data_IF_387481186122
#
_entry.id   IF_387481186122
#
_cell.length_a   1.000
_cell.length_b   1.000
_cell.length_c   1.000
_cell.angle_alpha   90.00
_cell.angle_beta   90.00
_cell.angle_gamma   90.00
#
_symmetry.space_group_name_H-M   'P 1'
#
loop_
_entity.id
_entity.type
_entity.pdbx_description
1 polymer ?
#
# COMPACT_ATOMS: atom_id res chain seq x y z
N UNK A 1 4.39 10.90 -3.97
CA UNK A 1 5.93 10.22 -4.34
C UNK A 1 6.54 8.90 -4.82
N UNK A 2 5.27 7.73 -4.75
CA UNK A 2 5.74 6.44 -4.88
C UNK A 2 5.62 6.44 -6.32
N UNK A 3 5.32 6.99 -7.07
CA UNK A 3 4.77 7.02 -8.72
C UNK A 3 6.46 7.32 -9.22
N UNK A 4 6.64 8.66 -8.82
CA UNK A 4 8.42 8.64 -9.36
C UNK A 4 9.32 6.97 -9.31
N UNK A 5 9.32 6.72 -8.07
CA UNK A 5 10.57 5.75 -7.72
C UNK A 5 9.65 4.53 -9.12
N UNK A 6 8.25 4.15 -9.32
CA UNK A 6 7.91 3.33 -10.15
C UNK A 6 8.15 3.61 -11.77
N UNK A 7 8.38 4.85 -11.87
CA UNK A 7 9.04 5.19 -13.47
C UNK A 7 10.50 5.45 -13.61
N UNK A 8 11.05 4.51 -12.64
CA UNK A 8 12.81 4.02 -12.41
C UNK A 8 12.95 2.15 -12.64
N UNK A 9 11.92 2.08 -12.50
CA UNK A 9 11.93 0.51 -12.98
C UNK A 9 12.18 0.27 -14.21
N UNK A 10 13.12 -1.19 -14.74
CA UNK A 10 12.80 -1.02 -15.92
C UNK A 10 12.59 -2.26 -16.39
N UNK A 11 11.98 -3.27 -15.55
CA UNK A 11 11.65 -4.42 -15.62
C UNK A 11 10.03 -4.88 -15.54
N UNK A 12 9.47 -5.49 -16.18
CA UNK A 12 7.76 -5.59 -15.94
C UNK A 12 7.77 -5.83 -14.09
N UNK A 13 7.27 -5.58 -13.52
CA UNK A 13 6.29 -5.41 -12.05
C UNK A 13 5.16 -5.58 -11.39
N UNK A 14 4.69 -6.17 -10.11
CA UNK A 14 3.73 -5.76 -9.16
C UNK A 14 3.75 -4.66 -8.36
N UNK A 15 2.83 -3.84 -8.41
CA UNK A 15 2.67 -2.53 -7.44
C UNK A 15 1.67 -3.23 -6.22
N UNK A 16 2.24 -3.37 -4.88
CA UNK A 16 1.28 -3.91 -3.44
C UNK A 16 1.80 -2.58 -2.82
N UNK A 17 0.34 -2.62 -2.49
CA UNK A 17 -0.01 -1.26 -1.91
C UNK A 17 -0.62 -1.41 0.10
N UNK A 18 -0.34 -1.21 0.53
CA UNK A 18 -1.16 -1.08 1.82
C UNK A 18 -1.64 0.80 1.95
N UNK A 19 -2.49 0.54 2.25
CA UNK A 19 -3.14 1.90 2.34
C UNK A 19 -5.12 1.98 2.94
N UNK A 20 -5.31 3.11 3.32
CA UNK A 20 -6.73 3.29 3.92
C UNK A 20 -7.58 3.39 2.65
N UNK A 21 -7.14 4.47 1.49
CA UNK A 21 -7.89 4.82 0.42
C UNK A 21 -7.45 4.16 -0.99
N UNK A 22 -7.95 4.23 -1.90
CA UNK A 22 -7.83 2.97 -3.10
C UNK A 22 -6.55 4.07 -4.65
N UNK A 23 -6.64 5.28 -3.80
CA UNK A 23 -5.55 6.14 -4.67
C UNK A 23 -5.76 6.27 -5.87
N UNK A 24 -6.97 5.75 -6.78
CA UNK A 24 -7.54 5.10 -7.82
C UNK A 24 -8.94 6.35 -8.64
N UNK A 25 -8.50 7.99 -7.63
CA UNK A 25 -9.65 8.51 -8.33
C UNK A 25 -9.04 9.34 -9.77
N UNK A 26 -10.34 9.90 -10.33
CA UNK A 26 -10.10 10.93 -11.42
C UNK A 26 -9.25 11.67 -11.05
N UNK A 27 -8.24 12.56 -12.18
CA UNK A 27 -7.65 13.50 -11.55
C UNK A 27 -8.21 14.59 -11.52
N UNK A 28 -7.71 15.98 -10.57
CA UNK A 28 -8.46 16.52 -10.17
C UNK A 28 -8.04 17.70 -11.30
N UNK A 29 -8.13 19.14 -11.58
CA UNK A 29 -8.46 19.76 -12.25
C UNK A 29 -6.88 19.66 -13.52
N UNK A 30 -7.83 19.97 -14.49
CA UNK A 30 -6.59 19.81 -15.99
C UNK A 30 -5.43 18.92 -15.58
N UNK A 31 -5.96 17.48 -15.01
CA UNK A 31 -5.13 16.69 -15.23
C UNK A 31 -3.56 16.47 -14.25
N UNK A 32 -3.88 17.32 -13.43
CA UNK A 32 -3.02 17.28 -12.33
C UNK A 32 -2.91 15.75 -11.68
N UNK A 33 -1.94 14.96 -11.38
CA UNK A 33 -1.45 13.84 -10.17
C UNK A 33 -1.47 14.78 -9.35
N UNK A 34 -3.08 14.00 -8.27
CA UNK A 34 -2.75 13.53 -6.75
C UNK A 34 -2.34 13.08 -6.07
N UNK A 35 -2.13 12.79 -4.48
CA UNK A 35 -2.24 11.71 -3.60
C UNK A 35 -2.95 11.01 -3.91
N UNK A 36 -4.29 10.86 -3.96
CA UNK A 36 -5.93 10.32 -3.75
C UNK A 36 -5.97 9.46 -5.83
N UNK A 37 -4.78 9.69 -6.87
CA UNK A 37 -5.11 9.29 -7.66
C UNK A 37 -3.95 9.28 -8.23
N UNK A 38 -3.12 8.42 -7.85
CA UNK A 38 -1.22 8.28 -8.18
C UNK A 38 -1.51 6.70 -8.87
N UNK A 39 -2.69 5.75 -7.84
CA UNK A 39 -2.44 4.59 -8.39
C UNK A 39 -2.85 4.87 -9.74
N UNK A 40 -4.19 5.00 -10.20
CA UNK A 40 -5.03 5.07 -11.37
C UNK A 40 -3.93 5.30 -12.31
N UNK A 41 -3.16 6.67 -12.44
CA UNK A 41 -2.23 7.21 -13.11
C UNK A 41 -1.07 5.94 -13.56
N UNK A 42 -0.66 5.44 -12.49
CA UNK A 42 0.33 4.55 -12.43
C UNK A 42 -0.29 3.20 -13.41
N UNK A 43 -0.93 3.05 -13.29
CA UNK A 43 -2.04 1.73 -14.24
C UNK A 43 -2.34 2.33 -15.63
N UNK A 44 -2.56 3.46 -15.93
CA UNK A 44 -2.54 3.95 -17.37
C UNK A 44 -1.55 4.23 -17.92
N UNK A 45 -0.37 4.97 -17.58
CA UNK A 45 0.76 5.68 -17.59
C UNK A 45 1.95 4.91 -17.47
N UNK A 46 1.82 3.43 -17.11
CA UNK A 46 3.48 2.76 -16.62
C UNK A 46 3.16 1.68 -17.03
N UNK A 47 3.90 1.24 -18.74
CA UNK A 47 3.60 0.45 -19.51
C UNK A 47 4.86 -0.47 -18.72
N UNK A 48 5.30 -0.71 -17.49
CA UNK A 48 5.57 -1.67 -17.22
C UNK A 48 5.61 -2.35 -15.85
N UNK A 49 4.07 -1.77 -15.50
CA UNK A 49 3.25 -1.93 -14.15
C UNK A 49 1.75 -3.17 -14.95
N UNK A 50 2.63 -4.20 -14.50
CA UNK A 50 1.37 -5.33 -14.80
C UNK A 50 0.24 -5.76 -14.15
N UNK A 51 0.49 -5.43 -12.62
CA UNK A 51 -0.60 -5.73 -11.80
C UNK A 51 -0.59 -5.06 -10.26
N UNK A 52 -1.36 -4.66 -9.63
CA UNK A 52 -1.73 -3.39 -8.24
C UNK A 52 -2.14 -4.62 -7.66
N UNK A 53 -1.74 -5.23 -6.35
CA UNK A 53 -2.55 -5.63 -4.99
C UNK A 53 -2.45 -4.25 -4.39
N UNK A 54 -3.89 -4.23 -4.08
CA UNK A 54 -4.24 -2.81 -3.25
C UNK A 54 -5.35 -3.67 -2.18
N UNK A 55 -4.59 -3.01 -0.81
CA UNK A 55 -4.77 -3.60 0.50
C UNK A 55 -5.11 -2.90 1.51
N UNK A 56 -6.26 -2.60 2.20
CA UNK A 56 -6.65 -1.94 3.24
C UNK A 56 -7.91 -0.84 3.25
N UNK A 57 -8.41 -0.67 1.65
CA UNK A 57 -9.67 0.43 1.42
C UNK A 57 -10.43 -0.22 1.94
N UNK A 58 -11.70 0.31 2.18
CA UNK A 58 -13.30 0.24 2.03
C UNK A 58 -13.76 -0.75 0.90
N UNK A 59 -14.87 -1.71 0.82
CA UNK A 59 -14.93 -1.64 -0.88
C UNK A 59 -15.93 -0.96 -1.35
N UNK A 60 -16.60 -0.19 -0.20
CA UNK A 60 -17.77 1.10 -1.16
C UNK A 60 -16.44 2.05 -1.60
N UNK A 61 -15.77 2.36 -1.67
CA UNK A 61 -14.51 3.33 -2.52
C UNK A 61 -13.75 2.62 -3.08
N UNK A 62 -13.82 1.61 -3.35
CA UNK A 62 -13.07 0.50 -4.39
C UNK A 62 -14.44 0.62 -5.74
N UNK A 63 -15.36 0.05 -5.54
CA UNK A 63 -16.30 0.03 -5.98
C UNK A 63 -17.01 1.55 -7.16
N UNK A 64 -16.68 2.44 -6.43
CA UNK A 64 -16.34 3.93 -7.17
C UNK A 64 -15.60 4.09 -7.99
N UNK A 65 -14.72 3.55 -7.98
CA UNK A 65 -13.41 3.77 -9.00
C UNK A 65 -14.07 2.82 -10.75
N UNK A 66 -13.43 3.69 -11.94
CA UNK A 66 -13.74 3.35 -12.88
C UNK A 66 -13.52 1.70 -13.25
N UNK A 67 -14.35 1.04 -13.67
CA UNK A 67 -14.58 -0.60 -14.16
C UNK A 67 -13.14 -0.92 -14.55
N UNK A 68 -12.78 0.05 -15.40
CA UNK A 68 -11.65 -0.61 -16.12
C UNK A 68 -10.27 -0.76 -15.72
N UNK A 69 -10.41 -0.26 -14.55
CA UNK A 69 -8.98 0.08 -13.33
C UNK A 69 -9.40 -1.25 -12.76
N UNK A 70 -10.31 -1.50 -11.75
CA UNK A 70 -11.04 -2.28 -10.70
C UNK A 70 -10.20 -3.69 -11.89
N UNK A 71 -10.26 -3.99 -13.18
CA UNK A 71 -10.35 -5.32 -14.11
C UNK A 71 -8.42 -5.90 -13.29
N UNK A 72 -7.45 -4.71 -13.00
CA UNK A 72 -5.97 -4.75 -13.02
C UNK A 72 -5.69 -4.74 -11.99
N UNK A 73 -6.28 -4.53 -10.61
CA UNK A 73 -6.45 -4.07 -9.71
C UNK A 73 -6.98 -5.88 -8.79
N UNK A 74 -5.89 -6.82 -8.23
CA UNK A 74 -6.10 -7.21 -6.94
C UNK A 74 -6.63 -6.80 -5.98
N UNK A 75 -8.00 -6.90 -4.97
CA UNK A 75 -8.28 -6.07 -3.71
C UNK A 75 -8.45 -6.91 -2.50
N UNK A 76 -7.76 -6.51 -1.97
CA UNK A 76 -8.15 -6.98 -0.25
C UNK A 76 -8.47 -5.58 0.59
N UNK A 77 -9.67 -5.51 0.63
CA UNK A 77 -11.01 -4.43 1.45
C UNK A 77 -10.57 -4.97 2.73
N UNK A 78 -10.52 -3.79 3.43
CA UNK A 78 -10.76 -3.62 4.75
C UNK A 78 -11.37 -4.56 5.94
N UNK A 79 -12.75 -5.07 4.85
CA UNK A 79 -13.98 -5.76 5.61
C UNK A 79 -13.83 -7.24 5.41
N UNK A 80 -13.07 -7.27 4.25
CA UNK A 80 -12.59 -8.40 4.10
C UNK A 80 -11.41 -8.92 5.27
N UNK A 81 -10.19 -8.07 5.18
CA UNK A 81 -9.43 -8.39 6.16
C UNK A 81 -10.02 -8.30 7.66
N UNK A 82 -10.79 -7.58 8.01
CA UNK A 82 -11.77 -7.93 9.87
C UNK A 82 -12.32 -9.38 9.58
N UNK A 83 -12.75 -10.23 8.45
CA UNK A 83 -13.45 -11.60 8.50
C UNK A 83 -12.61 -12.81 8.46
N UNK A 84 -11.35 -12.30 8.47
CA UNK A 84 -10.31 -13.21 7.99
C UNK A 84 -9.31 -13.40 9.52
N UNK A 85 -9.26 -14.58 9.74
CA UNK A 85 -8.58 -14.86 10.92
C UNK A 85 -7.06 -14.74 9.80
N UNK A 86 -5.89 -15.01 11.22
CA UNK A 86 -4.50 -14.40 10.55
C UNK A 86 -3.79 -15.15 9.99
N UNK A 87 -4.28 -16.45 10.06
CA UNK A 87 -3.62 -17.97 9.39
C UNK A 87 -4.44 -17.53 8.11
N UNK A 88 -5.43 -17.16 7.61
CA UNK A 88 -6.28 -16.89 6.40
C UNK A 88 -5.33 -15.71 5.68
N UNK A 89 -4.82 -15.19 6.52
CA UNK A 89 -4.34 -13.35 5.83
C UNK A 89 -3.12 -14.02 5.64
N UNK A 90 -2.21 -14.50 6.40
CA UNK A 90 -0.72 -15.22 6.42
C UNK A 90 -0.89 -15.96 4.77
N UNK A 91 -1.83 -16.80 4.85
CA UNK A 91 -1.97 -17.83 3.79
C UNK A 91 -2.08 -16.81 2.62
N UNK A 92 -2.86 -16.19 2.01
CA UNK A 92 -3.04 -15.25 1.02
C UNK A 92 -2.25 -14.61 0.73
N UNK A 93 -1.16 -14.09 1.78
CA UNK A 93 -0.02 -13.39 0.99
C UNK A 93 1.37 -14.24 0.45
N UNK A 94 1.17 -15.39 1.14
CA UNK A 94 1.88 -16.34 1.09
C UNK A 94 1.74 -17.34 -0.49
N UNK A 95 0.65 -17.08 -0.55
CA UNK A 95 -0.05 -17.65 -2.36
C UNK A 95 -0.21 -16.42 -3.55
N UNK A 96 0.91 -15.90 -2.88
CA UNK A 96 0.97 -14.66 -4.02
C UNK A 96 2.18 -15.22 -5.10
N UNK A 97 1.68 -15.13 -6.29
CA UNK A 97 2.83 -15.57 -7.53
C UNK A 97 4.12 -15.50 -7.38
N UNK A 98 5.07 -15.37 -7.83
CA UNK A 98 6.16 -15.13 -7.78
C UNK A 98 7.33 -15.18 -8.92
N UNK A 99 6.46 -14.72 -9.84
CA UNK A 99 6.73 -14.91 -11.73
C UNK A 99 6.94 -13.13 -12.01
N UNK A 100 6.58 -12.05 -10.47
CA UNK A 100 6.84 -10.46 -11.16
C UNK A 100 7.83 -10.11 -10.02
N UNK A 101 8.48 -9.56 -9.84
CA UNK A 101 9.20 -8.69 -9.06
C UNK A 101 8.17 -7.67 -8.51
N UNK A 102 8.50 -7.14 -7.60
CA UNK A 102 7.33 -6.50 -6.36
C UNK A 102 7.77 -5.09 -6.15
N UNK A 103 7.12 -4.07 -6.44
CA UNK A 103 7.34 -2.53 -5.54
C UNK A 103 6.20 -2.69 -4.57
N UNK A 104 6.62 -2.53 -3.00
CA UNK A 104 5.85 -2.31 -2.33
C UNK A 104 5.61 -0.45 -1.63
N UNK A 105 4.45 -0.11 -1.68
CA UNK A 105 4.22 0.82 -1.00
C UNK A 105 3.46 0.70 0.28
N UNK A 106 3.89 1.61 0.98
CA UNK A 106 2.82 1.50 2.40
C UNK A 106 2.42 3.03 2.40
N UNK A 107 1.27 2.94 2.66
CA UNK A 107 0.97 4.77 3.35
C UNK A 107 0.29 3.95 4.92
N UNK A 108 0.97 4.98 6.01
CA UNK A 108 1.12 4.41 7.07
C UNK A 108 -0.75 4.90 7.54
N UNK A 109 -1.70 5.59 6.80
CA UNK A 109 -3.19 5.65 7.18
C UNK A 109 -3.43 4.62 7.11
N UNK A 110 -3.00 3.41 6.44
CA UNK A 110 -3.86 2.06 6.47
C UNK A 110 -4.07 1.74 8.15
N UNK A 111 -2.89 2.00 9.20
CA UNK A 111 -2.87 1.49 10.59
C UNK A 111 -4.14 2.23 11.40
N UNK A 112 -4.51 1.47 11.84
CA UNK A 112 -5.02 2.02 13.13
C UNK A 112 -4.70 2.78 13.88
N UNK A 113 -5.29 4.09 14.85
CA UNK A 113 -5.11 5.28 14.87
C UNK A 113 -4.17 5.16 16.67
N UNK A 114 -4.12 3.90 16.84
CA UNK A 114 -3.52 3.34 18.16
C UNK A 114 -1.84 3.18 17.73
N UNK A 115 -1.36 2.74 16.11
CA UNK A 115 -0.56 2.54 15.29
C UNK A 115 0.45 4.24 14.72
N UNK A 116 -0.34 4.57 14.52
CA UNK A 116 -0.09 5.96 13.23
C UNK A 116 -0.82 6.75 14.22
N UNK A 117 0.03 8.28 13.64
CA UNK A 117 -1.15 9.20 13.26
C UNK A 117 -0.70 10.25 11.99
N UNK A 118 -2.00 10.15 10.93
CA UNK A 118 -2.12 10.97 9.61
C UNK A 118 -2.79 11.91 9.63
N UNK A 119 -2.49 12.89 8.49
CA UNK A 119 -3.43 14.02 8.30
C UNK A 119 -4.67 13.31 7.44
N UNK A 120 -4.65 11.57 7.00
CA UNK A 120 -5.87 11.20 6.17
C UNK A 120 -6.89 10.47 6.92
N UNK A 121 -7.62 10.00 6.83
CA UNK A 121 -8.52 9.17 7.55
C UNK A 121 -7.92 7.80 7.34
N UNK A 122 -7.92 7.16 9.13
CA UNK A 122 -6.88 6.08 9.45
C UNK A 122 -8.03 4.75 8.95
N UNK A 123 -7.17 3.40 8.24
CA UNK A 123 -7.81 1.98 8.91
C UNK A 123 -7.58 1.40 10.05
N UNK A 124 -7.81 0.09 10.40
CA UNK A 124 -7.79 -0.53 11.63
C UNK A 124 -6.98 -1.85 11.39
N UNK A 125 -5.99 -1.75 11.19
CA UNK A 125 -5.03 -2.77 10.59
C UNK A 125 -4.00 -2.28 11.85
N UNK A 126 -3.69 -3.29 12.37
CA UNK A 126 -2.46 -3.04 13.45
C UNK A 126 -0.62 -3.11 12.62
N UNK A 127 0.27 -2.49 13.47
CA UNK A 127 1.43 -2.40 12.78
C UNK A 127 2.26 -4.04 12.72
N UNK A 128 1.33 -4.66 13.57
CA UNK A 128 1.92 -6.00 13.82
C UNK A 128 1.54 -6.78 12.96
N UNK A 129 0.17 -6.46 12.47
CA UNK A 129 -0.39 -7.35 11.05
C UNK A 129 0.78 -6.59 10.21
N UNK A 130 0.84 -5.66 9.88
CA UNK A 130 1.66 -4.85 8.40
C UNK A 130 2.76 -5.43 8.76
N UNK A 131 3.39 -5.66 10.12
CA UNK A 131 4.69 -6.04 9.78
C UNK A 131 4.82 -7.47 9.64
N UNK A 132 4.32 -8.42 9.80
CA UNK A 132 4.18 -9.35 9.13
C UNK A 132 3.84 -9.64 7.55
N UNK A 133 2.85 -9.35 7.42
CA UNK A 133 2.31 -9.15 5.70
C UNK A 133 4.24 -8.61 5.14
N UNK A 134 4.73 -7.81 5.56
CA UNK A 134 5.68 -6.89 4.86
C UNK A 134 7.12 -8.55 5.20
N UNK A 135 7.06 -8.56 6.21
CA UNK A 135 8.07 -9.56 6.35
C UNK A 135 7.58 -10.90 5.54
N UNK A 136 6.76 -11.69 5.27
CA UNK A 136 6.35 -12.51 4.33
C UNK A 136 6.50 -12.09 2.97
N UNK A 137 6.10 -10.59 2.78
CA UNK A 137 6.27 -10.58 1.31
C UNK A 137 7.86 -10.31 0.74
N UNK A 138 8.72 -9.58 1.83
CA UNK A 138 9.92 -10.04 1.75
C UNK A 138 10.71 -10.80 1.56
N UNK A 139 10.15 -11.89 2.12
CA UNK A 139 10.67 -13.46 2.33
C UNK A 139 10.84 -14.18 1.12
N UNK A 140 9.57 -13.89 0.56
CA UNK A 140 8.60 -14.70 -1.08
C UNK A 140 9.33 -14.11 -2.22
N UNK A 141 9.18 -12.90 -1.92
CA UNK A 141 8.89 -12.40 -3.15
C UNK A 141 10.41 -11.11 -3.85
N UNK A 142 10.90 -11.35 -4.84
CA UNK A 142 12.03 -10.68 -5.07
C UNK A 142 11.29 -8.90 -5.02
N UNK A 143 11.79 -8.19 -4.36
CA UNK A 143 11.04 -6.64 -4.18
C UNK A 143 12.47 -5.97 -4.40
N UNK A 144 11.57 -4.88 -5.69
CA UNK A 144 12.69 -4.19 -5.91
C UNK A 144 13.03 -2.72 -5.18
N UNK A 145 12.27 -2.46 -4.68
CA UNK A 145 12.35 -1.15 -3.25
C UNK A 145 10.71 -1.33 -2.43
N UNK A 146 10.96 -0.71 -1.52
CA UNK A 146 10.15 -0.14 -0.86
C UNK A 146 9.89 1.16 -0.35
N UNK A 147 9.14 2.12 -0.72
CA UNK A 147 8.62 3.30 0.13
C UNK A 147 7.40 3.37 1.29
N UNK A 148 7.58 4.54 2.56
CA UNK A 148 6.21 4.43 3.31
C UNK A 148 6.11 5.96 3.06
N UNK A 149 5.19 6.15 3.72
CA UNK A 149 4.40 7.31 3.67
C UNK A 149 3.08 7.48 4.42
N UNK A 150 2.19 8.78 4.62
CA UNK A 150 1.45 8.55 5.59
C UNK A 150 1.99 9.39 7.14
N UNK A 151 2.56 10.78 6.51
CA UNK A 151 3.07 11.69 7.82
C UNK A 151 2.02 12.58 8.71
N UNK A 152 1.77 13.31 9.47
CA UNK A 152 0.82 14.09 10.04
C UNK A 152 1.87 15.32 10.10
N UNK A 153 0.89 16.61 9.87
CA UNK A 153 1.17 17.56 9.78
C UNK A 153 2.15 18.02 11.10
N UNK A 154 3.20 18.56 10.87
CA UNK A 154 4.24 18.64 12.00
C UNK A 154 3.53 19.64 13.01
N UNK A 155 2.85 20.98 12.69
CA UNK A 155 1.67 21.65 13.33
C UNK A 155 1.08 21.12 13.96
N UNK A 156 -0.30 19.64 13.48
CA UNK A 156 -0.73 19.34 13.87
C UNK A 156 -1.09 18.24 14.64
N UNK A 157 0.13 17.27 14.73
CA UNK A 157 0.30 16.12 15.13
C UNK A 157 0.98 16.04 16.89
N UNK A 158 0.71 15.60 17.73
CA UNK A 158 0.78 15.11 18.89
C UNK A 158 1.66 13.64 18.74
N UNK A 159 1.14 12.91 17.53
CA UNK A 159 1.38 11.31 17.67
C UNK A 159 2.94 11.00 16.59
N UNK A 160 3.68 11.96 16.52
CA UNK A 160 5.11 11.81 15.65
C UNK A 160 5.61 10.82 16.30
N UNK A 161 5.67 10.00 17.79
CA UNK A 161 6.68 9.16 18.04
C UNK A 161 5.49 7.43 18.08
N UNK A 162 4.89 7.63 17.53
CA UNK A 162 3.92 6.98 16.55
C UNK A 162 4.33 6.16 15.19
N UNK A 163 4.75 7.52 14.39
CA UNK A 163 4.77 7.45 13.08
C UNK A 163 5.85 7.18 13.29
N UNK A 164 7.15 7.11 14.54
CA UNK A 164 8.57 7.05 14.54
C UNK A 164 8.88 5.51 14.59
N UNK A 165 7.68 4.95 15.55
CA UNK A 165 7.42 3.37 16.03
C UNK A 165 7.98 2.60 14.63
N UNK A 166 6.78 3.08 14.01
CA UNK A 166 5.77 2.19 12.52
C UNK A 166 7.68 2.53 11.71
N UNK A 167 7.96 3.63 11.26
CA UNK A 167 9.21 4.02 10.45
C UNK A 167 10.24 2.58 11.10
N UNK A 168 10.59 2.61 12.03
CA UNK A 168 11.13 2.07 12.60
C UNK A 168 11.18 0.71 12.32
N UNK A 169 10.05 0.00 12.71
CA UNK A 169 9.87 -1.26 12.86
C UNK A 169 10.03 -1.82 11.17
N UNK A 170 9.30 -1.44 10.23
CA UNK A 170 9.24 -1.22 9.17
C UNK A 170 10.59 -1.45 8.26
N UNK A 171 11.37 -0.52 8.63
CA UNK A 171 13.15 -0.36 8.22
C UNK A 171 13.72 -1.65 9.32
N UNK A 172 12.85 -2.18 10.17
CA UNK A 172 14.16 -3.04 11.30
C UNK A 172 13.80 -4.78 10.44
N UNK A 173 12.58 -4.54 10.14
CA UNK A 173 12.22 -5.74 8.93
C UNK A 173 12.78 -5.70 7.71
N UNK A 174 12.74 -4.12 6.56
CA UNK A 174 13.55 -4.18 5.10
C UNK A 174 14.92 -4.96 5.83
N UNK A 175 15.44 -4.36 6.95
CA UNK A 175 16.81 -4.63 7.29
C UNK A 175 17.43 -6.19 7.36
N UNK A 176 16.49 -6.94 7.83
CA UNK A 176 16.98 -8.02 8.28
C UNK A 176 16.19 -9.30 7.03
N UNK A 177 15.81 -8.64 6.30
CA UNK A 177 15.39 -9.48 4.43
C UNK A 177 16.26 -9.35 3.77
N UNK A 178 17.52 -8.44 3.64
CA UNK A 178 18.47 -8.37 2.47
C UNK A 178 19.67 -8.12 3.28
#
# INVERSE_FOLDING_TARGET
MSRIWLEKLNTPFRLVVFDNHTDMQPPAFGGLLSCGGWVAASLEELPLLKEVLLVGPDQEAFDQTEPVLQEKVRFLSRERLREMTMEEKVLFFEELSVDLPVYLSVDKDVLCAEDASTTWSQGDMTLEELGQFVAILLEKLDILGMDVCGECDPDACEGDHLNDLANRELLEIWGKER
#
